data_IF_274839003909
#
_entry.id   IF_274839003909
#
_cell.length_a   1.000
_cell.length_b   1.000
_cell.length_c   1.000
_cell.angle_alpha   90.00
_cell.angle_beta   90.00
_cell.angle_gamma   90.00
#
_symmetry.space_group_name_H-M   'P 1'
#
loop_
_entity.id
_entity.type
_entity.pdbx_description
1 polymer ?
#
# COMPACT_ATOMS: atom_id res chain seq x y z
N UNK A 1 -0.74 9.59 -11.13
CA UNK A 1 0.09 8.29 -11.29
C UNK A 1 0.20 7.86 -12.17
N UNK A 2 0.78 6.57 -12.33
CA UNK A 2 0.43 5.29 -13.28
C UNK A 2 0.49 4.12 -12.26
N UNK A 3 -0.46 3.29 -12.41
CA UNK A 3 -0.30 1.45 -12.34
C UNK A 3 -0.23 0.52 -13.03
N UNK A 4 0.71 -0.67 -12.48
CA UNK A 4 1.13 -1.88 -13.61
C UNK A 4 -0.10 -2.29 -13.05
N UNK A 5 -0.98 -2.97 -12.44
CA UNK A 5 -2.41 -4.12 -12.40
C UNK A 5 -2.93 -3.69 -11.29
N UNK A 6 -4.58 -3.91 -11.86
CA UNK A 6 -5.57 -4.23 -10.69
C UNK A 6 -5.65 -5.52 -10.61
N UNK A 7 -5.95 -6.15 -9.64
CA UNK A 7 -6.46 -7.58 -9.23
C UNK A 7 -7.54 -7.52 -8.77
N UNK A 8 -9.02 -7.64 -9.38
CA UNK A 8 -10.09 -7.87 -8.65
C UNK A 8 -10.61 -8.85 -8.01
N UNK A 9 -10.33 -10.00 -7.85
CA UNK A 9 -9.47 -11.11 -6.90
C UNK A 9 -8.56 -11.39 -6.76
N UNK A 10 -7.90 -10.94 -5.30
CA UNK A 10 -6.83 -11.19 -4.88
C UNK A 10 -6.97 -12.14 -3.31
N UNK A 11 -6.32 -12.99 -3.16
CA UNK A 11 -5.98 -13.51 -1.78
C UNK A 11 -4.75 -13.09 -1.16
N UNK A 12 -4.03 -13.02 -1.86
CA UNK A 12 -2.53 -12.81 -1.53
C UNK A 12 -1.96 -11.73 -0.77
N UNK A 13 -2.92 -10.37 -0.97
CA UNK A 13 -2.29 -9.59 -0.89
C UNK A 13 -2.84 -8.90 0.82
N UNK A 14 -3.36 -9.77 2.11
CA UNK A 14 -4.30 -9.02 2.91
C UNK A 14 -5.48 -10.33 3.19
N UNK A 15 -6.35 -10.18 4.18
CA UNK A 15 -7.21 -11.15 4.71
C UNK A 15 -8.49 -10.88 4.12
N UNK A 16 -8.80 -11.80 3.57
CA UNK A 16 -10.33 -11.98 2.97
C UNK A 16 -10.08 -12.49 1.40
N UNK A 17 -10.67 -12.06 0.65
CA UNK A 17 -10.92 -11.30 -0.94
C UNK A 17 -10.94 -9.91 -1.05
N UNK A 18 -10.10 -9.55 -1.88
CA UNK A 18 -9.64 -8.07 -2.09
C UNK A 18 -9.70 -7.71 -3.27
N UNK A 19 -9.44 -6.37 -3.31
CA UNK A 19 -9.11 -5.71 -4.85
C UNK A 19 -7.87 -5.28 -4.49
N UNK A 20 -6.53 -5.74 -5.53
CA UNK A 20 -5.16 -5.22 -5.19
C UNK A 20 -5.18 -3.86 -6.10
N UNK A 21 -4.95 -2.75 -6.07
CA UNK A 21 -3.96 -1.64 -6.94
C UNK A 21 -2.26 -2.21 -6.89
N UNK A 22 -1.61 -2.10 -8.04
CA UNK A 22 -0.47 -2.18 -8.24
C UNK A 22 0.04 -1.36 -8.79
N UNK A 23 0.30 0.24 -7.96
CA UNK A 23 0.54 1.35 -8.41
C UNK A 23 2.26 1.32 -8.91
N UNK A 24 2.72 2.26 -10.04
CA UNK A 24 3.90 1.72 -10.68
C UNK A 24 4.60 3.32 -9.79
N UNK A 25 6.10 3.40 -10.07
CA UNK A 25 6.89 4.34 -9.33
C UNK A 25 7.45 3.27 -8.03
N UNK A 26 9.14 3.58 -7.88
CA UNK A 26 9.08 3.23 -6.20
C UNK A 26 11.14 3.22 -6.57
N UNK A 27 11.60 4.70 -5.73
CA UNK A 27 12.84 4.49 -5.74
C UNK A 27 13.81 3.86 -4.69
N UNK A 28 13.30 2.60 -4.27
CA UNK A 28 13.88 1.63 -3.34
C UNK A 28 14.95 0.63 -4.13
N UNK A 29 14.24 0.45 -5.46
CA UNK A 29 15.01 -0.81 -6.20
C UNK A 29 15.70 -1.74 -5.49
N UNK A 30 14.88 -2.45 -4.46
CA UNK A 30 14.97 -3.48 -3.67
C UNK A 30 15.94 -4.81 -4.63
N UNK A 31 16.61 -5.43 -4.29
CA UNK A 31 17.50 -6.55 -4.95
C UNK A 31 16.58 -7.60 -5.02
N UNK A 32 15.99 -8.33 -6.31
CA UNK A 32 15.04 -9.47 -6.25
C UNK A 32 13.47 -9.18 -6.18
N UNK A 33 13.21 -7.85 -5.52
CA UNK A 33 11.84 -7.44 -5.84
C UNK A 33 10.96 -8.01 -6.78
N UNK A 34 9.62 -8.48 -6.27
CA UNK A 34 8.89 -9.50 -6.92
C UNK A 34 8.03 -8.32 -8.14
N UNK A 35 7.79 -6.92 -7.82
CA UNK A 35 7.69 -6.62 -8.86
C UNK A 35 8.25 -4.99 -9.34
N UNK A 36 9.62 -5.79 -10.24
CA UNK A 36 10.71 -4.95 -10.56
C UNK A 36 10.53 -4.52 -11.80
N UNK A 37 9.38 -4.25 -12.63
CA UNK A 37 8.82 -4.01 -13.96
C UNK A 37 7.86 -2.60 -13.18
N UNK A 38 7.45 -2.65 -12.12
CA UNK A 38 6.72 -1.71 -11.32
C UNK A 38 7.38 -0.30 -10.76
N UNK A 39 8.49 -0.72 -10.56
CA UNK A 39 9.86 0.32 -9.77
C UNK A 39 9.57 1.39 -10.79
N UNK A 40 9.80 1.48 -12.37
CA UNK A 40 9.36 2.45 -13.02
C UNK A 40 8.09 3.38 -13.04
N UNK A 41 8.58 4.58 -12.75
CA UNK A 41 7.24 5.58 -12.60
C UNK A 41 6.31 6.00 -14.03
N UNK A 42 7.12 5.00 -14.82
CA UNK A 42 6.23 5.30 -16.61
C UNK A 42 5.69 3.98 -16.93
N UNK A 43 5.57 2.88 -16.32
CA UNK A 43 5.19 1.66 -16.48
C UNK A 43 4.00 1.43 -16.05
N UNK A 44 2.98 0.56 -17.35
CA UNK A 44 1.40 0.34 -17.27
C UNK A 44 0.93 1.47 -17.38
N UNK A 45 -0.12 1.55 -16.91
CA UNK A 45 -1.56 2.38 -17.36
C UNK A 45 -1.88 3.56 -16.60
N UNK A 46 -2.18 4.47 -16.91
CA UNK A 46 -2.65 5.89 -16.23
C UNK A 46 -4.23 5.75 -15.57
N UNK A 47 -3.52 6.09 -14.28
CA UNK A 47 -4.81 6.38 -13.26
C UNK A 47 -5.53 7.74 -13.22
N UNK A 48 -6.90 6.70 -13.80
CA UNK A 48 -7.49 8.18 -14.53
C UNK A 48 -9.07 7.87 -13.81
N UNK A 49 -10.07 9.01 -13.66
CA UNK A 49 -11.56 8.50 -13.45
C UNK A 49 -12.45 6.92 -13.07
N UNK A 50 -12.12 7.03 -14.59
CA UNK A 50 -12.34 5.38 -14.90
C UNK A 50 -12.23 4.31 -14.34
N UNK A 51 -10.49 4.55 -14.35
CA UNK A 51 -9.87 3.06 -13.11
C UNK A 51 -10.26 3.39 -11.75
N UNK A 52 -10.86 4.22 -11.18
CA UNK A 52 -10.41 4.72 -9.36
C UNK A 52 -12.36 3.99 -9.85
N UNK A 53 -13.61 4.42 -10.22
CA UNK A 53 -14.95 4.23 -10.79
C UNK A 53 -14.53 2.16 -10.39
N UNK A 54 -14.03 1.97 -11.75
CA UNK A 54 -13.57 -0.04 -11.48
C UNK A 54 -13.56 -0.05 -10.22
N UNK A 55 -12.22 -0.26 -9.07
CA UNK A 55 -11.75 -0.16 -8.38
C UNK A 55 -12.68 -0.05 -7.53
N UNK A 56 -13.58 0.78 -7.11
CA UNK A 56 -14.43 1.10 -6.18
C UNK A 56 -16.02 -0.03 -6.52
N UNK A 57 -16.28 -0.22 -7.94
CA UNK A 57 -17.49 -0.92 -8.40
C UNK A 57 -16.93 -2.42 -7.90
N UNK A 58 -15.26 -2.80 -7.98
CA UNK A 58 -15.44 -3.99 -7.89
C UNK A 58 -14.95 -4.36 -5.87
N UNK A 59 -14.75 -2.88 -5.23
CA UNK A 59 -14.50 -3.27 -3.85
C UNK A 59 -15.79 -3.53 -3.12
N UNK A 60 -16.66 -2.83 -3.91
CA UNK A 60 -18.31 -2.56 -3.43
C UNK A 60 -19.10 -4.25 -3.46
N UNK A 61 -18.50 -5.15 -3.98
CA UNK A 61 -18.67 -6.25 -3.91
C UNK A 61 -19.07 -7.18 -2.37
N UNK A 62 -20.27 -7.39 -1.95
CA UNK A 62 -20.29 -8.59 -0.89
C UNK A 62 -19.21 -9.13 -0.38
N UNK A 63 -18.67 -10.13 -1.24
CA UNK A 63 -18.00 -10.88 -0.96
C UNK A 63 -16.38 -10.18 -0.80
N UNK A 64 -16.22 -8.56 -1.06
CA UNK A 64 -14.76 -8.41 -1.21
C UNK A 64 -14.46 -7.36 0.49
N UNK A 65 -13.19 -7.97 0.75
CA UNK A 65 -12.85 -7.41 2.06
C UNK A 65 -12.44 -5.96 2.36
N UNK A 66 -11.99 -5.58 0.84
CA UNK A 66 -11.32 -3.94 1.02
C UNK A 66 -10.11 -4.17 -0.22
N UNK A 67 -9.60 -2.86 -0.01
CA UNK A 67 -8.64 -2.93 -1.05
C UNK A 67 -6.82 -2.80 -0.20
N UNK A 68 -5.91 -2.90 -0.93
CA UNK A 68 -4.86 -3.19 -1.28
C UNK A 68 -3.71 -2.32 -2.28
N UNK A 69 -3.16 -1.56 -1.54
CA UNK A 69 -2.00 -0.87 -1.88
C UNK A 69 -0.88 -1.29 -2.26
N UNK A 70 -0.06 -1.42 -3.15
CA UNK A 70 0.82 -2.01 -3.20
C UNK A 70 1.69 -1.83 -4.54
N UNK A 71 2.91 -2.74 -5.33
CA UNK A 71 3.11 -2.56 -6.53
C UNK A 71 4.65 -2.13 -6.65
N UNK A 72 4.90 -1.08 -7.44
CA UNK A 72 6.06 -0.19 -6.88
C UNK A 72 6.15 0.10 -4.99
N UNK A 73 5.80 1.42 -5.24
CA UNK A 73 5.39 1.67 -3.61
C UNK A 73 4.52 2.75 -3.92
N UNK A 74 3.27 2.76 -3.23
CA UNK A 74 2.11 3.66 -2.78
C UNK A 74 2.65 4.87 -2.24
N UNK A 75 3.58 5.13 -1.46
CA UNK A 75 4.26 6.54 -1.09
C UNK A 75 5.30 6.71 -1.48
N UNK A 76 5.99 6.38 -2.61
CA UNK A 76 6.67 7.02 -3.56
C UNK A 76 5.76 7.80 -5.06
N UNK A 77 4.57 7.88 -4.64
CA UNK A 77 3.86 8.88 -5.31
C UNK A 77 4.10 10.48 -5.05
N UNK A 78 3.80 11.18 -6.58
CA UNK A 78 3.86 12.70 -6.27
C UNK A 78 2.68 12.84 -5.52
N UNK A 79 2.61 14.26 -5.39
CA UNK A 79 1.72 14.91 -4.12
C UNK A 79 0.02 14.36 -5.12
N UNK A 80 0.11 14.72 -6.56
CA UNK A 80 -1.26 14.34 -6.59
C UNK A 80 -1.48 13.06 -6.77
N UNK A 81 -0.80 12.16 -6.82
CA UNK A 81 -1.11 10.62 -6.64
C UNK A 81 -1.27 10.45 -5.84
N UNK A 82 -0.44 11.01 -4.17
CA UNK A 82 -0.63 10.41 -3.12
C UNK A 82 -2.00 10.68 -2.44
N UNK A 83 -2.38 12.14 -3.13
CA UNK A 83 -3.82 12.96 -2.73
C UNK A 83 -5.19 12.03 -3.49
N UNK A 84 -4.52 11.29 -4.23
CA UNK A 84 -5.66 10.72 -5.49
C UNK A 84 -5.81 9.28 -4.73
N UNK A 85 -4.44 8.66 -4.17
CA UNK A 85 -4.54 7.46 -3.16
C UNK A 85 -5.67 7.47 -1.70
N UNK A 86 -4.99 8.66 -1.03
CA UNK A 86 -6.24 8.88 -0.07
C UNK A 86 -7.30 9.04 -0.21
N UNK A 87 -7.76 9.92 -1.17
CA UNK A 87 -9.29 9.96 -1.69
C UNK A 87 -9.98 8.89 -1.91
N UNK A 88 -9.11 7.60 -2.70
CA UNK A 88 -9.67 6.52 -2.64
C UNK A 88 -9.87 5.29 -0.91
N UNK A 89 -8.51 5.94 -0.47
CA UNK A 89 -8.88 5.15 0.73
C UNK A 89 -9.97 5.24 1.66
N UNK A 90 -10.85 6.99 1.66
CA UNK A 90 -11.83 7.41 2.32
C UNK A 90 -13.12 6.82 1.30
N UNK A 91 -12.88 6.87 -0.04
CA UNK A 91 -13.75 5.92 -0.72
C UNK A 91 -14.19 4.51 -0.19
N UNK A 92 -13.40 3.98 0.15
CA UNK A 92 -13.54 2.55 0.41
C UNK A 92 -13.80 2.55 1.90
N UNK A 93 -13.67 3.17 2.73
CA UNK A 93 -13.89 3.38 3.87
C UNK A 93 -15.90 3.54 4.00
N UNK A 94 -15.55 4.58 3.39
CA UNK A 94 -17.32 4.52 2.83
C UNK A 94 -18.51 3.63 2.82
N UNK A 95 -17.29 2.62 1.98
CA UNK A 95 -18.25 1.69 1.66
C UNK A 95 -18.11 0.20 2.79
N UNK A 96 -17.47 0.90 3.82
CA UNK A 96 -17.34 -0.43 4.86
C UNK A 96 -16.35 -1.58 4.75
N UNK A 97 -15.25 -0.91 3.72
CA UNK A 97 -14.34 -1.67 3.71
C UNK A 97 -13.02 -1.46 4.39
N UNK A 98 -11.69 -2.39 4.40
CA UNK A 98 -10.73 -2.08 4.64
C UNK A 98 -9.82 -1.77 3.77
N UNK A 99 -8.49 -1.39 4.29
CA UNK A 99 -7.56 -0.64 3.10
C UNK A 99 -6.18 -1.36 3.89
N UNK A 100 -5.24 -2.19 3.22
CA UNK A 100 -4.07 -2.64 3.64
C UNK A 100 -3.18 -1.82 2.55
N UNK A 101 -1.94 -1.18 3.65
CA UNK A 101 -0.88 -0.49 2.45
C UNK A 101 0.31 -1.04 2.82
N UNK A 102 1.25 -1.58 1.69
CA UNK A 102 2.36 -2.33 1.78
C UNK A 102 3.66 -0.81 1.19
N UNK A 103 4.71 -0.74 1.63
CA UNK A 103 5.72 0.46 1.78
C UNK A 103 6.73 -0.41 2.07
N UNK A 104 7.86 0.05 1.20
CA UNK A 104 9.33 -0.10 1.81
C UNK A 104 10.15 0.99 2.62
N UNK A 105 9.02 1.94 3.13
CA UNK A 105 9.22 2.77 4.01
C UNK A 105 9.09 2.39 5.49
N UNK A 106 9.88 2.82 6.63
CA UNK A 106 9.06 2.20 7.94
C UNK A 106 8.05 3.23 8.43
N UNK A 107 7.39 2.93 10.10
CA UNK A 107 5.95 3.59 10.16
C UNK A 107 7.31 4.57 10.84
N UNK A 108 7.98 4.53 11.37
CA UNK A 108 9.48 5.39 12.35
C UNK A 108 9.39 6.44 11.33
N UNK A 109 10.42 5.86 9.98
CA UNK A 109 10.69 6.73 8.76
C UNK A 109 9.50 7.35 8.22
N UNK A 110 8.58 7.23 8.67
CA UNK A 110 7.80 8.71 7.89
C UNK A 110 7.04 9.37 9.44
N UNK A 111 7.16 9.03 10.82
CA UNK A 111 7.05 9.65 11.81
C UNK A 111 8.13 10.90 11.83
N UNK A 112 9.37 10.76 11.77
CA UNK A 112 10.63 11.76 11.75
C UNK A 112 10.75 12.65 10.19
N UNK A 113 10.29 11.93 9.52
CA UNK A 113 10.13 12.92 7.86
C UNK A 113 8.41 14.24 8.27
N UNK A 114 8.16 14.16 9.02
CA UNK A 114 6.62 14.88 9.34
C UNK A 114 7.28 16.31 9.61
N UNK A 115 6.77 17.20 8.73
CA UNK A 115 6.47 18.17 8.65
C UNK A 115 8.03 18.87 7.62
N UNK A 116 8.62 18.16 6.99
CA UNK A 116 9.74 18.28 6.08
C UNK A 116 9.58 18.51 4.81
N UNK A 117 8.55 18.22 4.11
CA UNK A 117 7.27 18.88 2.74
C UNK A 117 5.56 18.23 3.07
N UNK A 118 5.46 18.62 1.79
CA UNK A 118 3.88 18.62 1.42
C UNK A 118 3.29 17.17 1.19
N UNK A 119 4.74 16.22 0.16
CA UNK A 119 4.70 14.71 0.45
C UNK A 119 4.95 14.04 1.17
N UNK A 120 5.26 14.51 2.14
CA UNK A 120 6.24 13.84 3.64
C UNK A 120 4.71 13.56 4.17
N UNK A 121 4.19 14.74 4.39
CA UNK A 121 2.81 14.88 5.28
C UNK A 121 1.82 14.36 4.67
N UNK A 122 1.57 14.34 3.08
CA UNK A 122 0.04 13.78 2.87
C UNK A 122 1.25 11.92 2.65
N UNK A 123 2.29 11.36 2.40
CA UNK A 123 2.76 9.87 3.11
C UNK A 123 1.88 9.34 4.32
N UNK A 124 2.65 10.66 5.67
CA UNK A 124 2.11 10.13 6.57
C UNK A 124 0.75 10.19 6.62
N UNK A 125 -0.03 11.17 6.34
CA UNK A 125 -1.75 10.93 6.23
C UNK A 125 -2.31 9.71 5.18
N UNK A 126 -1.63 8.98 4.41
CA UNK A 126 -2.51 8.25 4.03
C UNK A 126 -2.00 6.72 4.64
N UNK A 127 -0.91 6.66 5.31
CA UNK A 127 -0.42 5.68 6.19
C UNK A 127 -1.56 5.64 7.55
N UNK A 128 -1.95 6.65 8.02
CA UNK A 128 -2.71 7.28 9.33
C UNK A 128 -3.61 6.87 8.59
N UNK A 129 -4.67 6.72 7.32
CA UNK A 129 -5.77 6.41 7.05
C UNK A 129 -6.13 4.69 6.51
N UNK A 130 -4.68 4.26 6.77
CA UNK A 130 -5.15 2.86 6.37
C UNK A 130 -5.38 2.07 7.61
N UNK A 131 -5.86 0.73 7.69
CA UNK A 131 -6.19 -0.39 8.69
C UNK A 131 -5.10 -1.11 9.09
N UNK A 132 -4.32 -1.73 8.31
CA UNK A 132 -2.71 -2.90 8.25
C UNK A 132 -1.59 -2.11 7.32
N UNK A 133 -0.67 -1.48 7.29
CA UNK A 133 0.57 -0.69 7.15
C UNK A 133 1.62 -2.05 7.24
N UNK A 134 2.28 -2.53 5.86
CA UNK A 134 3.22 -3.79 6.07
C UNK A 134 4.81 -2.71 5.35
N UNK A 135 5.39 -2.49 6.50
CA UNK A 135 6.13 -1.80 6.78
C UNK A 135 7.42 -1.72 6.26
N UNK A 136 8.89 -1.36 6.00
CA UNK A 136 10.30 -1.84 5.82
C UNK A 136 10.92 -2.49 4.20
N UNK A 137 11.68 -2.52 4.18
CA UNK A 137 12.49 -2.95 2.49
C UNK A 137 12.02 -3.83 2.47
N UNK A 138 11.68 -4.63 0.92
CA UNK A 138 12.17 -6.73 0.67
C UNK A 138 14.15 -6.48 0.78
N UNK A 139 14.81 -7.21 1.90
CA UNK A 139 15.93 -7.64 1.92
C UNK A 139 16.06 -9.17 1.55
N UNK A 140 16.91 -9.19 0.13
CA UNK A 140 17.09 -10.50 -0.30
C UNK A 140 17.51 -11.72 0.57
N UNK A 141 18.51 -11.23 1.70
CA UNK A 141 18.83 -12.13 2.54
C UNK A 141 18.22 -12.74 3.65
N UNK A 142 17.01 -11.70 4.38
CA UNK A 142 15.94 -12.28 4.83
C UNK A 142 14.90 -12.74 4.67
N UNK A 143 14.92 -12.88 2.97
CA UNK A 143 13.83 -13.61 2.33
C UNK A 143 13.19 -14.79 3.21
N UNK A 144 11.50 -14.56 3.40
CA UNK A 144 11.16 -15.71 3.98
C UNK A 144 9.82 -15.81 3.21
N UNK A 145 9.08 -16.98 2.27
CA UNK A 145 8.13 -17.27 1.99
C UNK A 145 6.71 -17.60 2.97
N UNK A 146 7.41 -18.50 4.33
CA UNK A 146 6.52 -18.77 5.18
C UNK A 146 6.21 -17.26 5.80
N UNK A 147 6.12 -16.13 5.32
CA UNK A 147 6.02 -15.05 6.61
C UNK A 147 4.17 -14.81 6.06
N UNK A 148 3.64 -14.36 7.22
CA UNK A 148 2.32 -13.94 6.22
C UNK A 148 2.11 -12.20 6.24
N UNK A 149 1.90 -12.62 4.81
CA UNK A 149 1.53 -11.06 3.93
C UNK A 149 2.69 -10.27 3.62
N UNK A 150 4.24 -11.29 4.01
CA UNK A 150 5.31 -10.04 3.64
C UNK A 150 6.54 -10.85 2.79
N UNK A 151 7.78 -10.29 2.60
CA UNK A 151 8.54 -11.14 1.45
C UNK A 151 9.78 -11.62 2.74
N UNK A 152 9.94 -10.91 3.75
CA UNK A 152 11.72 -10.72 4.64
C UNK A 152 11.08 -10.49 6.00
N UNK A 153 11.99 -11.35 6.37
CA UNK A 153 11.75 -10.95 8.03
C UNK A 153 12.26 -9.59 8.81
N UNK A 154 12.63 -8.78 8.30
CA UNK A 154 12.93 -7.16 8.71
C UNK A 154 11.08 -6.40 8.25
N UNK A 155 10.34 -7.22 7.61
CA UNK A 155 8.99 -6.29 7.60
C UNK A 155 8.45 -6.58 8.39
N UNK A 156 7.00 -5.86 9.01
CA UNK A 156 6.55 -5.55 10.10
C UNK A 156 4.68 -5.85 9.27
N UNK A 157 3.88 -5.98 9.91
CA UNK A 157 2.71 -5.83 9.71
C UNK A 157 1.92 -5.31 10.56
N UNK A 158 1.62 -3.88 10.38
CA UNK A 158 1.17 -3.36 11.76
C UNK A 158 -0.24 -2.86 11.88
N UNK A 159 -0.82 -2.98 12.82
CA UNK A 159 -2.62 -2.76 13.00
C UNK A 159 -2.44 -1.20 13.23
N UNK A 160 -2.88 -0.53 11.95
CA UNK A 160 -3.00 0.91 12.33
C UNK A 160 -4.32 1.45 12.87
N UNK A 161 -5.44 0.50 13.25
CA UNK A 161 -6.36 0.66 14.34
C UNK A 161 -5.83 1.06 15.68
N UNK A 162 -5.08 -0.26 16.23
CA UNK A 162 -4.81 -0.23 17.53
C UNK A 162 -3.10 0.69 17.79
N UNK A 163 -2.23 1.00 16.78
CA UNK A 163 -1.21 1.71 16.87
C UNK A 163 -1.53 3.19 17.03
N UNK A 164 -0.97 3.72 18.12
CA UNK A 164 -0.99 4.76 18.70
C UNK A 164 0.21 5.41 19.04
N UNK A 165 0.83 5.38 20.18
CA UNK A 165 2.16 5.69 20.63
C UNK A 165 3.16 4.80 20.57
N UNK A 166 2.82 3.63 20.07
CA UNK A 166 3.22 2.04 20.05
C UNK A 166 3.16 1.71 18.99
N UNK A 167 4.23 1.07 18.04
CA UNK A 167 3.32 -0.05 17.26
C UNK A 167 2.99 -1.69 17.79
N UNK A 168 1.77 -1.86 17.22
CA UNK A 168 1.05 -3.21 17.47
C UNK A 168 1.10 -3.52 16.18
N UNK A 169 1.40 -5.12 16.56
CA UNK A 169 1.80 -6.02 15.28
C UNK A 169 0.21 -6.62 14.93
N UNK A 170 0.11 -6.54 13.60
CA UNK A 170 -1.28 -7.18 13.20
C UNK A 170 -1.22 -9.00 13.32
N UNK A 171 -0.37 -9.46 12.91
CA UNK A 171 0.73 -10.73 13.42
C UNK A 171 1.70 -10.70 13.50
N UNK A 172 2.26 -11.80 14.16
CA UNK A 172 3.61 -12.30 14.46
C UNK A 172 4.76 -12.43 12.95
#
# INVERSE_FOLDING_TARGET
>A
MKYASIKKMDISNGEGIRVSLFVSGCNFHCPGCFNEEAQSFDYGKNYIQATEDLILKEVSKPHIKGLSLLGGDPLWQDIDGLKQLRQLVQKVHDLGKTVWIWSGFTYENLLDGNGLSEEANERILLVCDCDVFVDGLFEYDKKDLSLAWRGSRNQRVIDMNKTKDKVVLYCE
#
